data_IF_356124270114
#
_entry.id   IF_356124270114
#
_cell.length_a   1.000
_cell.length_b   1.000
_cell.length_c   1.000
_cell.angle_alpha   90.00
_cell.angle_beta   90.00
_cell.angle_gamma   90.00
#
_symmetry.space_group_name_H-M   'P 1'
#
loop_
_entity.id
_entity.type
_entity.pdbx_description
1 polymer ?
#
# COMPACT_ATOMS: atom_id res chain seq x y z
N UNK A 1 -14.14 7.24 -8.52
CA UNK A 1 -13.95 5.53 -8.35
C UNK A 1 -14.29 4.83 -9.35
N UNK A 2 -13.49 4.70 -10.60
CA UNK A 2 -14.33 3.96 -11.93
C UNK A 2 -14.36 2.72 -11.34
N UNK A 3 -15.65 2.33 -11.69
CA UNK A 3 -16.33 1.15 -11.55
C UNK A 3 -16.14 0.34 -12.23
N UNK A 4 -15.39 -1.32 -11.89
CA UNK A 4 -15.25 -1.64 -12.34
C UNK A 4 -15.92 -2.55 -13.59
N UNK A 5 -17.16 -2.07 -13.57
CA UNK A 5 -17.84 -2.56 -15.01
C UNK A 5 -17.79 -0.99 -16.03
N UNK A 6 -17.28 -0.15 -15.54
CA UNK A 6 -16.92 1.22 -16.59
C UNK A 6 -16.08 0.70 -17.08
N UNK A 7 -14.77 0.26 -16.32
CA UNK A 7 -13.73 -0.10 -16.94
C UNK A 7 -13.94 -1.51 -18.14
N UNK A 8 -14.50 -2.51 -17.52
CA UNK A 8 -15.22 -3.48 -18.23
C UNK A 8 -15.98 -3.04 -19.62
N UNK A 9 -16.39 -2.30 -19.58
CA UNK A 9 -17.68 -1.57 -20.78
C UNK A 9 -16.19 -0.69 -21.73
N UNK A 10 -15.57 -0.24 -21.26
CA UNK A 10 -14.26 0.47 -22.03
C UNK A 10 -13.39 -0.10 -22.55
N UNK A 11 -13.21 -1.21 -21.95
CA UNK A 11 -12.39 -2.51 -22.53
C UNK A 11 -12.99 -3.29 -23.70
N UNK A 12 -14.29 -3.42 -23.66
CA UNK A 12 -15.29 -3.74 -24.57
C UNK A 12 -15.20 -3.09 -25.52
N UNK A 13 -15.60 -1.95 -25.56
CA UNK A 13 -15.63 -0.73 -26.91
C UNK A 13 -14.24 -0.93 -28.12
N UNK A 14 -13.00 -0.59 -26.95
CA UNK A 14 -11.84 -0.85 -27.10
C UNK A 14 -11.11 -1.80 -28.35
N UNK A 15 -12.05 -3.01 -27.87
CA UNK A 15 -11.62 -4.45 -28.26
C UNK A 15 -12.69 -4.95 -29.20
N UNK A 16 -13.97 -4.34 -29.09
CA UNK A 16 -14.65 -4.50 -30.43
C UNK A 16 -15.37 -6.08 -29.72
N UNK A 17 -15.41 -5.97 -28.55
CA UNK A 17 -16.62 -6.84 -27.97
C UNK A 17 -15.87 -8.73 -28.05
N UNK A 18 -14.45 -8.88 -28.37
CA UNK A 18 -14.08 -10.04 -28.82
C UNK A 18 -13.44 -10.72 -28.28
N UNK A 19 -13.21 -10.26 -26.88
CA UNK A 19 -12.63 -11.08 -26.14
C UNK A 19 -13.78 -11.06 -24.57
N UNK A 20 -14.03 -12.36 -24.01
CA UNK A 20 -15.15 -12.81 -23.08
C UNK A 20 -14.51 -11.84 -21.55
N UNK A 21 -14.88 -10.85 -21.10
CA UNK A 21 -14.57 -10.51 -19.68
C UNK A 21 -15.39 -11.14 -18.67
N UNK A 22 -14.53 -12.35 -17.62
CA UNK A 22 -14.96 -12.37 -16.83
C UNK A 22 -15.27 -11.29 -15.60
N UNK A 23 -16.15 -11.67 -15.00
CA UNK A 23 -16.60 -10.67 -13.81
C UNK A 23 -16.41 -11.28 -12.21
N UNK A 24 -15.84 -10.58 -11.37
CA UNK A 24 -15.76 -10.79 -9.99
C UNK A 24 -15.47 -9.91 -9.08
N UNK A 25 -16.65 -9.07 -8.47
CA UNK A 25 -16.40 -8.31 -7.60
C UNK A 25 -18.08 -7.64 -7.11
N UNK A 26 -18.16 -7.99 -5.38
CA UNK A 26 -19.51 -7.75 -5.20
C UNK A 26 -20.50 -8.06 -5.51
N UNK A 27 -20.82 -9.29 -6.00
CA UNK A 27 -21.95 -9.50 -6.90
C UNK A 27 -22.79 -10.71 -6.10
N UNK A 28 -23.97 -9.95 -6.03
CA UNK A 28 -25.13 -10.92 -4.97
C UNK A 28 -26.37 -10.62 -6.13
N UNK A 29 -27.31 -11.44 -5.11
CA UNK A 29 -28.45 -11.80 -5.74
C UNK A 29 -29.55 -10.38 -6.65
N UNK A 30 -29.10 -8.88 -6.03
CA UNK A 30 -29.68 -8.33 -6.32
C UNK A 30 -28.79 -7.66 -7.89
N UNK A 31 -27.86 -8.26 -7.77
CA UNK A 31 -26.76 -7.37 -9.13
C UNK A 31 -26.44 -8.42 -10.11
N UNK A 32 -26.60 -9.67 -9.98
CA UNK A 32 -26.10 -10.96 -10.55
C UNK A 32 -26.87 -11.22 -11.72
N UNK A 33 -28.28 -10.90 -12.30
CA UNK A 33 -28.96 -10.88 -13.02
C UNK A 33 -28.08 -9.85 -14.45
N UNK A 34 -28.46 -8.47 -13.30
CA UNK A 34 -28.14 -7.27 -14.43
C UNK A 34 -26.63 -7.56 -14.89
N UNK A 35 -25.94 -8.41 -14.22
CA UNK A 35 -24.44 -8.13 -14.67
C UNK A 35 -24.37 -9.22 -15.81
N UNK A 36 -24.97 -10.61 -15.88
CA UNK A 36 -25.28 -11.45 -16.87
C UNK A 36 -25.55 -11.05 -17.82
N UNK A 37 -26.77 -10.30 -17.80
CA UNK A 37 -27.38 -9.08 -18.80
C UNK A 37 -26.82 -7.90 -19.85
N UNK A 38 -25.43 -7.53 -19.19
CA UNK A 38 -24.61 -7.25 -19.63
C UNK A 38 -23.34 -7.87 -20.43
N UNK A 39 -23.71 -8.92 -20.90
CA UNK A 39 -22.45 -10.11 -21.24
C UNK A 39 -21.28 -10.01 -20.95
N UNK A 40 -20.92 -10.04 -19.14
CA UNK A 40 -20.06 -10.39 -18.43
C UNK A 40 -19.97 -12.18 -17.98
N UNK A 41 -18.91 -12.48 -18.19
CA UNK A 41 -19.09 -14.02 -18.12
C UNK A 41 -17.23 -14.98 -18.04
N UNK A 42 -17.41 -15.81 -17.34
CA UNK A 42 -18.19 -16.37 -16.13
C UNK A 42 -18.21 -15.30 -14.77
N UNK A 43 -19.45 -15.09 -14.13
CA UNK A 43 -19.36 -14.41 -13.18
C UNK A 43 -19.25 -15.41 -12.09
N UNK A 44 -18.37 -14.57 -11.29
CA UNK A 44 -17.93 -15.19 -9.51
C UNK A 44 -18.87 -14.24 -8.59
N UNK A 45 -19.30 -15.41 -7.28
CA UNK A 45 -19.46 -14.56 -6.27
C UNK A 45 -18.62 -15.21 -5.02
N UNK A 46 -18.33 -14.59 -3.83
CA UNK A 46 -17.87 -15.01 -2.94
C UNK A 46 -18.17 -14.08 -1.53
N UNK A 47 -18.35 -12.63 -1.50
CA UNK A 47 -18.86 -12.33 -0.19
C UNK A 47 -20.18 -12.59 0.51
N UNK A 48 -21.49 -12.76 -0.71
CA UNK A 48 -22.66 -12.91 -0.25
C UNK A 48 -23.15 -13.97 0.13
N UNK A 49 -22.31 -14.97 -0.20
CA UNK A 49 -22.12 -16.76 0.39
C UNK A 49 -21.54 -16.65 1.44
N UNK A 50 -20.77 -15.66 2.05
CA UNK A 50 -20.36 -15.83 3.32
C UNK A 50 -21.01 -15.53 4.15
N UNK A 51 -22.03 -14.52 4.12
CA UNK A 51 -23.32 -14.30 4.97
C UNK A 51 -24.31 -15.46 5.40
N UNK A 52 -24.55 -15.52 6.62
CA UNK A 52 -25.82 -16.02 6.73
C UNK A 52 -26.68 -16.99 6.09
N UNK A 53 -27.11 -17.90 5.72
CA UNK A 53 -27.77 -18.86 4.73
C UNK A 53 -26.72 -19.58 3.59
N UNK A 54 -25.61 -19.13 3.60
CA UNK A 54 -24.45 -19.43 3.11
C UNK A 54 -25.35 -19.45 0.66
N UNK A 55 -25.27 -21.08 0.58
CA UNK A 55 -25.62 -21.63 -0.83
C UNK A 55 -26.87 -21.08 -1.05
N UNK A 56 -27.71 -21.39 -0.22
CA UNK A 56 -29.25 -21.29 0.23
C UNK A 56 -29.40 -19.92 -0.83
N UNK A 57 -28.71 -19.23 -0.89
CA UNK A 57 -28.86 -17.97 -1.39
C UNK A 57 -28.61 -17.95 -3.42
N UNK A 58 -27.98 -19.06 -3.61
CA UNK A 58 -28.16 -18.88 -5.12
C UNK A 58 -29.51 -19.46 -5.71
N UNK A 59 -30.50 -20.02 -5.35
CA UNK A 59 -31.66 -20.07 -6.03
C UNK A 59 -32.32 -18.61 -5.87
N UNK A 60 -32.28 -17.50 -5.42
CA UNK A 60 -32.31 -16.23 -5.42
C UNK A 60 -31.97 -15.45 -6.69
N UNK A 61 -30.37 -16.13 -6.76
CA UNK A 61 -29.68 -15.64 -7.97
C UNK A 61 -30.46 -15.69 -9.29
N UNK A 62 -30.58 -17.40 -9.64
CA UNK A 62 -31.23 -17.75 -10.63
C UNK A 62 -32.73 -17.66 -10.72
N UNK A 63 -33.41 -17.13 -10.06
CA UNK A 63 -34.87 -16.72 -10.30
C UNK A 63 -34.80 -15.22 -10.45
N UNK A 64 -33.84 -14.21 -10.03
CA UNK A 64 -33.46 -13.16 -10.60
C UNK A 64 -33.32 -13.17 -12.08
N UNK A 65 -32.15 -14.08 -12.75
CA UNK A 65 -31.94 -14.08 -13.76
C UNK A 65 -32.99 -14.76 -14.86
N UNK A 66 -33.96 -15.69 -14.31
CA UNK A 66 -35.45 -16.13 -14.78
C UNK A 66 -36.23 -14.82 -15.12
N UNK A 67 -36.41 -13.92 -14.20
CA UNK A 67 -37.18 -12.68 -14.49
C UNK A 67 -36.25 -11.74 -15.30
N UNK A 68 -35.36 -11.92 -15.47
CA UNK A 68 -34.39 -10.56 -16.37
C UNK A 68 -34.63 -11.56 -17.75
N UNK A 69 -34.58 -12.75 -17.77
CA UNK A 69 -34.71 -13.07 -18.98
C UNK A 69 -36.14 -13.00 -19.69
N UNK A 70 -37.03 -13.18 -18.92
CA UNK A 70 -38.75 -13.45 -19.21
C UNK A 70 -38.46 -11.69 -19.73
N UNK A 71 -38.67 -10.98 -18.88
CA UNK A 71 -38.89 -9.43 -19.17
C UNK A 71 -38.43 -8.74 -20.53
N UNK A 72 -36.71 -9.73 -20.97
CA UNK A 72 -35.89 -9.04 -21.83
C UNK A 72 -36.64 -10.40 -23.03
N UNK A 73 -37.37 -11.20 -22.81
CA UNK A 73 -37.87 -11.54 -23.78
C UNK A 73 -36.85 -13.07 -24.71
N UNK A 74 -35.98 -12.81 -24.01
CA UNK A 74 -34.66 -13.86 -24.43
C UNK A 74 -34.94 -14.97 -24.01
N UNK A 75 -34.64 -16.35 -24.57
CA UNK A 75 -34.87 -17.76 -24.70
C UNK A 75 -33.87 -18.29 -23.70
N UNK A 76 -32.00 -17.83 -23.17
CA UNK A 76 -31.33 -18.07 -23.10
C UNK A 76 -30.63 -16.92 -22.99
N UNK A 77 -29.32 -17.63 -22.20
CA UNK A 77 -28.17 -16.55 -21.52
C UNK A 77 -27.87 -15.62 -22.57
N UNK A 78 -27.42 -16.19 -23.62
CA UNK A 78 -26.78 -15.68 -25.16
C UNK A 78 -27.76 -14.71 -25.27
N UNK A 79 -28.96 -15.00 -25.52
CA UNK A 79 -30.04 -13.30 -26.55
C UNK A 79 -30.23 -13.16 -25.46
N UNK A 80 -30.07 -13.06 -23.72
CA UNK A 80 -29.99 -11.49 -22.90
C UNK A 80 -28.92 -11.00 -22.34
N UNK A 81 -27.74 -12.02 -23.08
CA UNK A 81 -26.23 -11.45 -22.57
C UNK A 81 -25.65 -9.73 -23.29
N UNK A 82 -25.90 -9.21 -23.38
CA UNK A 82 -25.56 -7.48 -24.33
C UNK A 82 -24.28 -7.16 -23.96
N UNK A 83 -23.14 -6.45 -24.87
CA UNK A 83 -22.26 -5.84 -24.24
C UNK A 83 -22.80 -4.26 -24.04
N UNK A 84 -23.78 -4.32 -24.69
CA UNK A 84 -24.18 -2.49 -24.84
C UNK A 84 -25.29 -1.99 -23.72
N UNK A 85 -25.56 -3.06 -22.67
CA UNK A 85 -26.39 -2.82 -21.69
C UNK A 85 -25.40 -2.20 -20.54
N UNK A 86 -23.92 -2.57 -21.09
CA UNK A 86 -22.73 -2.47 -19.87
C UNK A 86 -22.73 -1.19 -19.79
N UNK A 87 -23.28 -0.02 -20.53
CA UNK A 87 -22.79 1.45 -20.14
C UNK A 87 -23.78 1.61 -19.79
N UNK A 88 -25.37 1.81 -19.79
CA UNK A 88 -26.26 1.92 -19.28
C UNK A 88 -26.38 1.57 -17.80
N UNK A 89 -25.77 0.54 -17.57
CA UNK A 89 -26.10 -0.19 -16.57
C UNK A 89 -24.55 0.70 -15.46
N UNK A 90 -24.08 0.67 -16.28
CA UNK A 90 -22.88 1.61 -15.32
C UNK A 90 -22.85 2.98 -15.08
N UNK A 91 -23.94 3.46 -15.78
CA UNK A 91 -24.08 4.80 -15.73
C UNK A 91 -25.14 4.86 -14.24
N UNK A 92 -26.45 3.67 -14.50
CA UNK A 92 -26.71 3.75 -13.21
C UNK A 92 -26.59 3.05 -11.93
N UNK A 93 -24.92 2.47 -11.92
CA UNK A 93 -24.58 2.36 -10.68
C UNK A 93 -24.04 3.01 -10.31
N UNK A 94 -23.61 4.24 -11.09
CA UNK A 94 -22.57 5.91 -10.82
C UNK A 94 -23.42 6.77 -9.81
N UNK A 95 -24.88 6.43 -10.05
CA UNK A 95 -25.92 7.54 -9.55
C UNK A 95 -26.59 6.26 -8.52
N UNK A 96 -26.45 5.43 -8.12
CA UNK A 96 -27.35 4.48 -7.45
C UNK A 96 -26.36 3.82 -5.84
N UNK A 97 -27.01 5.13 -4.68
CA UNK A 97 -26.18 5.07 -3.64
C UNK A 97 -25.56 3.36 -2.52
N UNK A 98 -26.18 2.42 -3.13
CA UNK A 98 -26.00 1.12 -2.68
C UNK A 98 -24.59 0.86 -3.13
N UNK A 99 -24.34 1.62 -4.24
CA UNK A 99 -22.48 1.33 -4.77
C UNK A 99 -21.68 2.34 -4.70
N UNK A 100 -22.15 3.27 -3.69
CA UNK A 100 -21.62 4.54 -3.05
C UNK A 100 -20.92 3.99 -1.89
N UNK A 101 -19.41 4.16 -1.39
CA UNK A 101 -18.81 3.31 -0.42
C UNK A 101 -19.60 3.49 1.00
N UNK A 102 -19.37 3.02 1.13
CA UNK A 102 -19.57 2.72 3.16
C UNK A 102 -18.57 3.75 3.93
N UNK A 103 -17.69 4.58 3.11
CA UNK A 103 -16.63 5.25 3.51
C UNK A 103 -17.15 5.44 5.08
N UNK A 104 -18.06 6.06 5.80
CA UNK A 104 -18.73 6.74 6.53
C UNK A 104 -18.36 5.37 7.88
N UNK A 105 -18.62 3.97 7.49
CA UNK A 105 -18.38 3.02 8.81
C UNK A 105 -16.94 2.59 8.98
N UNK A 106 -16.34 3.03 7.98
CA UNK A 106 -14.61 2.97 8.52
C UNK A 106 -13.98 3.89 8.73
N UNK A 107 -14.63 5.21 8.69
CA UNK A 107 -14.18 5.98 9.58
C UNK A 107 -14.46 6.31 11.62
N UNK A 108 -15.85 5.92 11.46
CA UNK A 108 -15.70 5.84 12.54
C UNK A 108 -15.13 4.01 13.51
N UNK A 109 -14.49 3.94 12.82
CA UNK A 109 -13.62 2.45 13.91
C UNK A 109 -12.13 2.60 13.27
N UNK A 110 -11.82 4.19 13.22
CA UNK A 110 -10.38 4.72 13.06
C UNK A 110 -10.20 5.00 14.68
N UNK A 111 -9.17 4.79 15.05
CA UNK A 111 -8.40 5.25 16.49
C UNK A 111 -7.44 6.03 16.71
N UNK A 112 -6.71 6.88 15.68
CA UNK A 112 -5.89 8.12 15.41
C UNK A 112 -4.95 7.87 14.43
N UNK A 113 -4.05 8.56 13.65
CA UNK A 113 -2.98 8.66 13.06
C UNK A 113 -2.41 7.61 12.76
N UNK A 114 -1.97 7.38 11.93
CA UNK A 114 -1.33 5.56 11.46
C UNK A 114 0.23 6.28 11.76
N UNK A 115 0.85 5.66 12.58
CA UNK A 115 2.62 6.30 12.57
C UNK A 115 3.18 5.35 11.45
N UNK A 116 4.44 5.53 11.16
CA UNK A 116 5.40 5.03 10.76
C UNK A 116 5.58 4.13 10.94
N UNK A 117 5.86 3.78 12.63
CA UNK A 117 6.38 2.53 13.00
C UNK A 117 4.94 2.47 14.34
N UNK A 118 4.84 1.29 15.01
CA UNK A 118 3.48 1.49 15.55
C UNK A 118 2.33 1.54 15.21
N UNK A 119 2.11 0.33 14.25
CA UNK A 119 0.75 0.59 13.95
C UNK A 119 -0.01 -0.33 14.48
N UNK A 120 -1.21 -0.38 14.63
CA UNK A 120 -2.38 -1.37 15.44
C UNK A 120 -1.74 -2.87 15.21
N UNK A 121 -0.63 -3.11 14.66
CA UNK A 121 -0.60 -4.43 13.48
C UNK A 121 -1.68 -5.44 13.45
N UNK A 122 -2.91 -4.92 13.01
CA UNK A 122 -4.29 -5.74 12.71
C UNK A 122 -4.37 -6.98 11.91
N UNK A 123 -2.44 -6.45 10.55
CA UNK A 123 -2.46 -7.61 9.64
C UNK A 123 -3.58 -6.86 8.02
N UNK A 124 -4.67 -6.41 8.22
CA UNK A 124 -5.54 -6.13 7.36
C UNK A 124 -5.13 -5.37 6.11
N UNK A 125 -4.38 -4.93 5.92
CA UNK A 125 -3.44 -3.98 4.91
C UNK A 125 -2.78 -5.36 4.17
N UNK A 126 -2.33 -6.38 4.23
CA UNK A 126 -1.97 -7.38 4.05
C UNK A 126 -2.93 -8.64 3.38
N UNK A 127 -3.92 -8.72 4.16
CA UNK A 127 -5.00 -9.49 3.62
C UNK A 127 -5.86 -8.90 2.49
N UNK A 128 -5.60 -7.46 2.36
CA UNK A 128 -6.75 -6.66 1.79
C UNK A 128 -6.01 -6.52 0.19
N UNK A 129 -4.81 -6.58 0.11
CA UNK A 129 -3.65 -5.98 -1.04
C UNK A 129 -3.67 -7.28 -1.98
N UNK A 130 -4.31 -6.80 -3.22
CA UNK A 130 -4.17 -8.08 -4.19
C UNK A 130 -2.66 -8.50 -4.66
N UNK A 131 -1.85 -7.80 -4.04
CA UNK A 131 -0.58 -7.72 -5.01
C UNK A 131 0.48 -8.22 -3.98
N UNK A 132 0.15 -8.83 -2.54
CA UNK A 132 1.10 -8.72 -1.52
C UNK A 132 1.80 -7.43 -0.84
N UNK A 133 1.78 -6.28 -1.16
CA UNK A 133 3.02 -5.76 -1.58
C UNK A 133 3.42 -5.37 0.44
N UNK A 134 2.63 -6.01 1.20
CA UNK A 134 3.38 -5.62 2.57
C UNK A 134 3.51 -7.28 3.07
N UNK A 135 4.52 -6.48 4.11
CA UNK A 135 5.17 -7.71 4.69
C UNK A 135 5.73 -7.17 6.62
N UNK A 136 6.12 -7.99 7.06
CA UNK A 136 5.93 -8.11 8.16
C UNK A 136 7.92 -7.80 8.52
N UNK A 137 8.06 -7.36 9.48
CA UNK A 137 9.80 -7.18 9.66
C UNK A 137 9.99 -6.77 11.15
N UNK A 138 10.95 -7.55 12.48
CA UNK A 138 11.06 -7.76 13.61
C UNK A 138 11.87 -6.38 13.68
N UNK A 139 11.40 -5.83 14.53
CA UNK A 139 11.74 -4.20 15.04
C UNK A 139 12.12 -3.67 16.14
N UNK A 140 10.97 -4.11 16.83
CA UNK A 140 10.95 -3.78 18.36
C UNK A 140 10.86 -4.64 19.52
N UNK A 141 10.30 -4.70 20.34
CA UNK A 141 10.35 -3.25 21.29
C UNK A 141 11.66 -2.42 21.08
N UNK A 142 11.34 -1.56 20.69
CA UNK A 142 13.12 -0.08 21.62
C UNK A 142 12.67 1.09 22.03
N UNK A 143 13.66 1.08 22.73
CA UNK A 143 13.45 2.93 23.08
C UNK A 143 14.86 3.59 23.34
N UNK A 144 14.83 4.66 22.48
CA UNK A 144 16.29 5.40 22.32
C UNK A 144 16.40 6.67 22.51
N UNK A 145 16.66 6.85 23.44
CA UNK A 145 17.40 8.13 24.14
C UNK A 145 18.20 8.79 22.73
N UNK A 146 17.80 9.93 22.02
CA UNK A 146 18.32 10.64 20.71
C UNK A 146 18.07 12.12 20.99
N UNK A 147 18.75 12.59 19.93
CA UNK A 147 18.51 14.19 19.54
C UNK A 147 17.44 14.53 18.74
N UNK A 148 17.44 15.87 18.54
CA UNK A 148 17.20 16.63 17.48
C UNK A 148 18.09 17.72 17.17
N UNK A 149 18.80 17.87 15.80
CA UNK A 149 19.78 18.19 15.84
C UNK A 149 19.29 19.88 14.85
N UNK A 150 19.42 20.85 15.60
CA UNK A 150 18.70 22.01 15.52
C UNK A 150 20.07 23.46 14.74
N UNK A 151 19.97 23.67 13.53
CA UNK A 151 20.75 24.45 12.98
C UNK A 151 20.40 26.41 13.63
N UNK A 152 21.38 27.27 14.17
CA UNK A 152 21.58 27.81 14.75
C UNK A 152 22.67 28.69 14.85
N UNK A 153 22.15 29.70 13.82
CA UNK A 153 23.10 30.17 13.52
C UNK A 153 23.96 29.48 12.35
N UNK A 154 25.51 29.32 12.31
CA UNK A 154 27.03 28.56 11.86
C UNK A 154 26.71 27.36 12.53
N UNK A 155 26.33 27.10 13.93
CA UNK A 155 26.38 26.14 14.22
C UNK A 155 25.26 25.24 14.72
N UNK A 156 25.61 23.70 14.52
CA UNK A 156 24.16 22.73 15.22
C UNK A 156 24.59 22.53 16.72
N UNK A 157 23.27 22.41 16.97
CA UNK A 157 22.81 22.27 18.52
C UNK A 157 22.27 20.92 18.81
N UNK A 158 22.25 20.35 19.99
CA UNK A 158 21.39 19.16 20.20
C UNK A 158 20.48 19.64 21.20
N UNK A 159 19.01 19.04 21.04
CA UNK A 159 18.14 18.95 21.89
C UNK A 159 17.71 18.06 22.45
N UNK A 160 17.92 16.84 23.64
CA UNK A 160 16.96 15.61 23.81
C UNK A 160 15.72 15.76 23.21
N UNK A 161 15.99 14.14 22.86
CA UNK A 161 14.53 13.89 22.06
C UNK A 161 14.50 12.24 22.44
N UNK A 162 13.56 11.25 21.91
CA UNK A 162 13.24 10.30 22.35
C UNK A 162 12.94 9.05 21.21
N UNK A 163 13.19 8.20 20.89
CA UNK A 163 12.49 7.43 20.01
C UNK A 163 12.25 5.89 20.36
N UNK A 164 11.16 5.85 20.33
CA UNK A 164 10.69 4.54 20.62
C UNK A 164 9.80 3.55 19.58
N UNK A 165 10.00 2.43 19.72
CA UNK A 165 8.53 1.04 18.92
C UNK A 165 8.47 0.52 19.72
N UNK A 166 7.22 0.19 20.10
CA UNK A 166 6.56 -0.44 21.28
C UNK A 166 6.31 -2.12 20.78
N UNK A 167 6.19 -2.03 19.20
CA UNK A 167 5.28 -3.37 18.98
C UNK A 167 6.66 -4.20 18.14
N UNK A 168 6.77 -5.47 18.36
CA UNK A 168 7.38 -6.22 18.19
C UNK A 168 7.74 -6.42 16.60
N UNK A 169 6.87 -6.65 15.88
CA UNK A 169 6.57 -6.66 14.11
C UNK A 169 5.97 -5.42 13.51
N UNK A 170 6.50 -4.83 12.99
CA UNK A 170 6.24 -3.73 11.88
C UNK A 170 6.14 -4.26 10.75
N UNK A 171 5.14 -3.24 9.88
CA UNK A 171 4.61 -3.57 8.70
C UNK A 171 5.09 -2.45 7.70
N UNK A 172 5.63 -3.17 6.42
CA UNK A 172 6.70 -2.40 5.58
C UNK A 172 6.00 -2.99 4.13
N UNK A 173 6.10 -1.93 3.07
CA UNK A 173 5.59 -1.93 2.15
C UNK A 173 6.87 -2.28 1.01
N UNK A 174 6.49 -3.37 -0.15
CA UNK A 174 7.43 -2.82 -1.28
C UNK A 174 6.93 -2.33 -2.65
N UNK A 175 7.48 -1.29 -3.19
CA UNK A 175 6.66 -0.57 -3.65
C UNK A 175 6.64 -0.97 -4.81
N UNK A 176 7.57 -2.21 -5.64
CA UNK A 176 7.62 -2.61 -6.52
C UNK A 176 6.31 -3.99 -7.06
N UNK A 177 5.62 -3.67 -5.74
CA UNK A 177 4.42 -4.70 -6.10
C UNK A 177 2.93 -3.86 -5.55
N UNK A 178 3.57 -2.64 -5.00
CA UNK A 178 2.09 -1.94 -4.94
C UNK A 178 1.53 -0.72 -6.56
N UNK A 179 0.49 -0.70 -6.66
CA UNK A 179 0.35 -0.06 -7.49
C UNK A 179 -0.63 0.97 -7.18
N UNK A 180 -0.60 1.61 -5.90
CA UNK A 180 -1.11 2.32 -5.00
C UNK A 180 -2.97 2.67 -5.70
N UNK A 181 -3.76 1.29 -5.54
CA UNK A 181 -5.44 1.24 -5.69
C UNK A 181 -5.76 1.76 -4.58
N UNK A 182 -5.22 1.77 -2.99
CA UNK A 182 -5.91 2.11 -1.75
C UNK A 182 -6.94 1.58 -1.35
N UNK A 183 -6.30 -0.05 -1.67
CA UNK A 183 -7.47 -1.03 -1.03
C UNK A 183 -7.07 -0.98 0.58
N UNK A 184 -6.04 -1.05 0.55
CA UNK A 184 -5.47 -1.14 2.38
C UNK A 184 -5.84 0.27 3.32
N UNK A 185 -6.13 0.98 2.43
CA UNK A 185 -6.55 2.65 3.51
C UNK A 185 -7.97 1.92 4.05
N UNK A 186 -9.23 2.16 3.78
CA UNK A 186 -10.65 1.78 4.28
C UNK A 186 -10.76 0.75 5.48
N UNK A 187 -9.75 -0.11 5.14
CA UNK A 187 -9.66 -1.41 6.00
C UNK A 187 -8.55 -1.28 7.39
N UNK A 188 -7.85 0.01 7.22
CA UNK A 188 -6.99 0.18 8.63
C UNK A 188 -7.39 0.69 9.31
N UNK A 189 -7.20 0.67 10.84
CA UNK A 189 -8.23 1.31 11.94
C UNK A 189 -7.46 2.48 12.26
N UNK A 190 -6.07 3.10 11.46
CA UNK A 190 -5.88 4.31 11.98
C UNK A 190 -6.28 5.25 10.18
N UNK A 191 -5.90 6.06 10.68
CA UNK A 191 -6.04 7.25 9.41
C UNK A 191 -4.34 7.41 8.85
N UNK A 192 -4.64 7.33 7.79
CA UNK A 192 -3.85 7.85 6.53
C UNK A 192 -3.31 7.19 5.64
N UNK A 193 -3.52 5.61 5.73
CA UNK A 193 -3.40 4.84 4.49
C UNK A 193 -2.09 4.65 4.48
N UNK A 194 -2.20 2.78 4.89
CA UNK A 194 -1.11 1.91 5.01
C UNK A 194 0.04 2.26 4.02
N UNK A 195 -0.45 2.15 2.91
CA UNK A 195 0.35 2.30 1.58
C UNK A 195 1.42 3.74 1.26
N UNK A 196 0.98 5.04 1.83
CA UNK A 196 1.73 5.89 1.62
C UNK A 196 2.36 6.14 3.09
N UNK A 197 1.84 6.01 4.15
CA UNK A 197 2.40 6.00 5.84
C UNK A 197 3.48 5.08 6.51
N UNK A 198 3.50 3.58 5.55
CA UNK A 198 4.44 2.58 5.95
C UNK A 198 5.68 3.02 5.17
N UNK A 199 6.69 2.07 5.58
CA UNK A 199 7.98 2.17 5.15
C UNK A 199 7.75 1.96 3.78
N UNK A 200 8.03 2.89 2.77
CA UNK A 200 7.89 2.24 1.41
C UNK A 200 9.13 1.88 0.74
N UNK A 201 9.29 0.54 0.96
CA UNK A 201 10.74 0.50 0.50
C UNK A 201 11.20 -0.03 -1.35
N UNK A 202 12.31 0.46 -2.14
CA UNK A 202 12.46 0.35 -3.34
C UNK A 202 13.70 -0.57 -3.42
N UNK A 203 13.62 -1.42 -4.81
CA UNK A 203 14.46 -2.16 -5.31
C UNK A 203 15.68 -1.75 -5.56
N UNK A 204 15.08 -0.51 -6.91
CA UNK A 204 15.89 0.20 -7.70
C UNK A 204 16.08 1.89 -7.27
N UNK A 205 17.00 2.57 -7.92
CA UNK A 205 17.36 3.95 -7.80
C UNK A 205 16.56 4.84 -8.80
N UNK A 206 16.10 3.60 -9.88
CA UNK A 206 15.13 4.43 -10.91
C UNK A 206 13.96 4.36 -10.04
N UNK A 207 13.45 3.45 -9.72
CA UNK A 207 12.23 3.26 -9.03
C UNK A 207 11.81 4.44 -7.96
N UNK A 208 13.39 4.22 -7.40
CA UNK A 208 12.85 5.50 -6.43
C UNK A 208 12.89 6.75 -6.71
N UNK A 209 13.92 7.16 -7.87
CA UNK A 209 13.94 8.30 -8.28
C UNK A 209 12.44 8.72 -8.80
N UNK A 210 11.82 7.84 -9.67
CA UNK A 210 10.79 8.18 -10.26
C UNK A 210 9.39 7.91 -9.26
N UNK A 211 9.39 7.87 -8.12
CA UNK A 211 7.87 7.97 -6.93
C UNK A 211 8.54 9.53 -6.48
N UNK A 212 9.57 10.07 -6.90
CA UNK A 212 9.91 11.85 -6.23
C UNK A 212 8.67 12.41 -6.03
N UNK A 213 8.25 13.62 -5.28
CA UNK A 213 8.87 13.41 -4.39
C UNK A 213 8.14 13.18 -3.33
N UNK A 214 7.24 11.62 -3.04
CA UNK A 214 7.01 10.94 -2.32
C UNK A 214 7.87 10.43 -1.42
N UNK A 215 7.41 9.93 -0.02
CA UNK A 215 8.19 8.71 0.97
C UNK A 215 8.74 7.83 0.37
N UNK A 216 9.49 7.61 0.73
CA UNK A 216 10.03 6.09 0.40
C UNK A 216 11.93 5.93 0.93
N UNK A 217 12.14 4.77 0.80
CA UNK A 217 13.50 4.13 1.39
C UNK A 217 14.09 3.30 0.44
N UNK A 218 15.19 3.51 -0.01
CA UNK A 218 16.08 2.52 -0.76
C UNK A 218 17.20 2.36 -0.48
N UNK A 219 17.37 0.51 0.16
CA UNK A 219 18.76 -0.12 0.82
C UNK A 219 19.69 -0.54 -0.40
N UNK A 220 21.13 0.15 -0.32
CA UNK A 220 21.82 -0.21 -1.74
C UNK A 220 22.69 -0.87 -0.78
N UNK A 221 24.13 -1.30 -1.54
CA UNK A 221 25.07 -1.94 -1.72
C UNK A 221 25.65 -2.69 0.01
N UNK A 222 24.16 -3.70 0.18
CA UNK A 222 24.24 -4.47 1.22
C UNK A 222 23.96 -4.09 2.46
N UNK A 223 22.87 -2.37 2.60
CA UNK A 223 23.06 -1.88 3.41
C UNK A 223 23.90 -0.79 3.86
N UNK A 224 25.15 -0.92 3.07
CA UNK A 224 25.80 0.27 3.53
C UNK A 224 25.13 2.00 2.99
N UNK A 225 24.93 1.76 1.82
CA UNK A 225 23.94 2.95 1.71
C UNK A 225 22.57 3.06 1.34
N UNK A 226 21.88 4.08 2.20
CA UNK A 226 20.54 4.22 2.43
C UNK A 226 19.90 5.44 1.95
N UNK A 227 19.13 5.63 0.83
CA UNK A 227 18.64 7.16 0.33
C UNK A 227 16.81 6.94 1.12
N UNK A 228 17.00 7.53 1.81
CA UNK A 228 15.37 8.30 2.03
C UNK A 228 15.01 9.63 1.66
N UNK A 229 13.32 9.13 1.45
CA UNK A 229 12.71 10.22 1.55
C UNK A 229 11.47 10.40 2.83
N UNK A 230 11.63 10.89 3.58
CA UNK A 230 10.26 11.65 4.75
C UNK A 230 9.75 12.90 5.12
N UNK A 231 8.18 12.76 4.60
CA UNK A 231 7.72 14.10 4.22
C UNK A 231 8.61 15.39 3.12
N UNK A 232 8.70 14.31 2.33
CA UNK A 232 9.68 15.20 0.47
C UNK A 232 11.01 15.58 0.72
N UNK A 233 11.42 15.42 2.62
CA UNK A 233 12.83 15.61 2.62
C UNK A 233 13.72 14.70 2.48
N UNK A 234 14.74 14.52 1.40
CA UNK A 234 15.73 14.10 1.46
C UNK A 234 16.55 13.41 2.10
N UNK A 235 17.13 11.79 2.68
CA UNK A 235 18.04 11.75 3.88
C UNK A 235 19.04 11.09 3.25
N UNK A 236 20.13 11.09 3.31
CA UNK A 236 21.37 9.74 3.26
C UNK A 236 21.59 9.66 4.08
N UNK A 237 22.23 8.12 4.21
CA UNK A 237 23.05 7.05 5.39
C UNK A 237 24.00 6.59 4.49
N UNK A 238 24.99 6.78 4.87
CA UNK A 238 26.16 6.17 4.62
C UNK A 238 27.10 4.97 5.97
N UNK A 239 27.26 4.15 5.75
CA UNK A 239 27.80 3.54 7.12
C UNK A 239 29.16 2.80 6.31
N UNK A 240 30.13 3.27 7.00
CA UNK A 240 31.57 2.72 6.91
C UNK A 240 31.88 1.60 8.26
N UNK A 241 32.98 1.26 8.23
CA UNK A 241 33.45 -0.25 9.67
C UNK A 241 33.14 0.51 10.54
N UNK A 242 33.10 1.66 11.07
CA UNK A 242 33.51 1.97 12.67
C UNK A 242 32.63 3.20 12.32
N UNK A 243 32.17 4.34 11.85
CA UNK A 243 31.20 5.17 11.81
C UNK A 243 30.33 5.32 10.42
N UNK A 244 29.59 5.78 10.97
CA UNK A 244 28.18 6.47 9.72
C UNK A 244 28.09 7.78 9.28
N UNK A 245 27.64 8.06 8.63
CA UNK A 245 27.54 9.75 8.10
C UNK A 245 26.01 9.60 7.68
N UNK A 246 25.40 10.61 8.18
CA UNK A 246 24.18 10.88 8.01
C UNK A 246 23.37 12.18 7.53
N UNK A 247 22.57 12.50 6.17
CA UNK A 247 22.89 13.58 6.11
C UNK A 247 21.12 13.81 5.65
N UNK A 248 20.47 15.86 5.50
CA UNK A 248 19.92 15.91 4.79
C UNK A 248 19.72 16.75 3.98
N UNK A 249 21.16 16.76 3.76
CA UNK A 249 21.67 18.12 3.06
C UNK A 249 21.77 20.07 3.44
N UNK A 250 21.11 19.56 4.35
CA UNK A 250 21.21 20.97 5.31
C UNK A 250 22.21 20.72 6.41
N UNK A 251 21.90 19.21 7.37
CA UNK A 251 22.99 19.03 8.60
C UNK A 251 23.72 18.06 8.27
N UNK A 252 24.73 17.58 8.35
CA UNK A 252 25.66 16.68 8.53
C UNK A 252 26.38 16.02 9.47
N UNK A 253 26.24 14.27 10.10
CA UNK A 253 26.20 14.21 11.34
C UNK A 253 27.21 12.92 10.76
N UNK A 254 28.67 12.66 11.54
CA UNK A 254 29.24 11.35 11.81
C UNK A 254 28.72 10.81 13.16
N UNK A 255 28.32 9.27 12.95
CA UNK A 255 28.13 8.68 14.52
C UNK A 255 29.47 7.84 14.73
N UNK A 256 29.18 7.70 15.68
CA UNK A 256 30.38 6.31 15.92
C UNK A 256 29.94 4.99 16.25
N UNK A 257 30.44 3.90 16.61
CA UNK A 257 29.89 2.51 16.59
C UNK A 257 28.92 2.67 17.73
N UNK A 258 28.75 3.01 18.58
CA UNK A 258 27.64 3.13 19.84
C UNK A 258 26.52 4.37 19.20
N UNK A 259 26.62 4.68 17.90
CA UNK A 259 25.67 5.64 17.71
C UNK A 259 25.46 7.14 18.28
N UNK A 260 26.47 7.78 18.86
CA UNK A 260 26.80 8.82 19.56
C UNK A 260 27.07 10.13 18.08
N UNK A 261 26.66 11.04 18.08
CA UNK A 261 27.11 11.77 17.40
C UNK A 261 28.93 12.85 18.19
N UNK A 262 29.65 11.97 16.84
CA UNK A 262 31.11 12.26 17.13
C UNK A 262 31.30 13.84 16.40
N UNK A 263 30.62 14.09 15.64
CA UNK A 263 30.92 15.61 14.76
C UNK A 263 29.10 15.91 14.35
N UNK A 264 29.27 17.13 13.90
CA UNK A 264 27.89 17.63 12.99
C UNK A 264 28.65 18.98 12.43
N UNK A 265 28.23 18.85 11.35
CA UNK A 265 28.34 20.02 9.66
C UNK A 265 27.45 20.78 9.11
N UNK A 266 26.79 22.42 9.42
CA UNK A 266 26.29 22.73 8.51
C UNK A 266 26.48 22.79 7.07
N UNK A 267 25.84 22.25 6.46
CA UNK A 267 26.08 22.25 4.78
C UNK A 267 25.59 23.71 4.06
N UNK A 268 24.54 23.80 4.30
CA UNK A 268 23.46 24.88 3.75
C UNK A 268 22.81 25.74 4.94
N UNK A 269 23.18 26.79 5.56
CA UNK A 269 23.21 27.63 6.18
C UNK A 269 21.12 27.60 6.14
N UNK A 270 20.69 27.19 7.14
CA UNK A 270 18.98 27.31 7.48
C UNK A 270 18.20 27.52 8.61
N UNK A 271 18.56 28.71 9.37
CA UNK A 271 18.21 28.92 10.71
C UNK A 271 17.37 28.05 10.94
N UNK A 272 16.83 27.57 12.50
CA UNK A 272 15.64 26.52 13.03
C UNK A 272 15.73 25.59 12.58
N UNK A 273 16.51 24.99 10.96
CA UNK A 273 15.97 23.53 10.66
C UNK A 273 16.78 22.62 11.17
N UNK A 274 15.94 21.97 11.57
CA UNK A 274 16.10 20.48 12.43
C UNK A 274 15.95 19.27 11.72
N UNK A 275 17.21 18.29 11.86
CA UNK A 275 17.54 16.96 11.83
C UNK A 275 17.17 16.26 13.05
N UNK A 276 15.70 15.98 12.75
CA UNK A 276 15.27 14.76 14.06
C UNK A 276 16.56 13.70 13.77
N UNK A 277 17.31 12.85 15.08
CA UNK A 277 18.29 11.80 14.67
C UNK A 277 17.55 10.42 14.99
N UNK A 278 15.89 10.55 15.15
CA UNK A 278 15.39 9.62 14.97
C UNK A 278 15.08 9.17 13.72
N UNK A 279 14.99 9.66 13.14
CA UNK A 279 15.18 9.05 11.34
C UNK A 279 16.02 8.15 11.54
N UNK A 280 17.90 8.68 11.29
CA UNK A 280 18.94 7.71 11.76
C UNK A 280 18.80 6.59 12.20
N UNK A 281 18.01 6.58 13.32
CA UNK A 281 17.76 4.96 13.96
C UNK A 281 16.63 4.38 13.70
N UNK A 282 16.03 5.20 12.80
CA UNK A 282 14.36 4.47 12.07
C UNK A 282 15.20 3.51 11.18
N UNK A 283 16.17 4.43 9.99
CA UNK A 283 16.62 3.90 8.78
C UNK A 283 17.87 2.37 9.20
N UNK A 284 18.58 2.77 10.21
CA UNK A 284 19.16 1.46 10.74
C UNK A 284 18.90 0.27 11.19
N UNK A 285 17.74 0.64 12.03
CA UNK A 285 16.67 -0.43 12.75
C UNK A 285 16.02 -1.06 11.03
N UNK A 286 15.75 -0.68 10.79
CA UNK A 286 15.13 -0.66 9.16
C UNK A 286 15.75 -2.02 8.27
N UNK A 287 16.55 -1.15 8.21
CA UNK A 287 18.02 -1.71 7.71
C UNK A 287 18.10 -2.72 8.21
N UNK A 288 18.48 -3.27 9.28
CA UNK A 288 18.99 -4.68 9.90
C UNK A 288 17.76 -5.52 10.05
N UNK A 289 16.92 -5.09 10.68
CA UNK A 289 15.33 -5.97 10.63
C UNK A 289 14.90 -6.49 8.40
N UNK A 290 15.21 -5.69 7.59
CA UNK A 290 15.09 -6.23 6.26
C UNK A 290 16.25 -7.28 5.83
N UNK A 291 17.26 -7.25 6.18
CA UNK A 291 18.54 -7.73 5.46
C UNK A 291 19.03 -8.85 6.83
N UNK A 292 17.91 -9.17 7.66
CA UNK A 292 17.99 -10.46 8.58
C UNK A 292 17.16 -11.76 7.88
N UNK A 293 16.11 -11.43 7.41
CA UNK A 293 14.99 -11.87 6.93
C UNK A 293 14.82 -12.36 5.36
N UNK A 294 13.91 -12.89 4.97
CA UNK A 294 13.15 -13.35 3.58
C UNK A 294 12.51 -13.14 3.40
N UNK A 295 12.13 -11.63 2.98
CA UNK A 295 11.31 -10.87 2.34
C UNK A 295 11.75 -10.47 0.90
N UNK A 296 10.53 -9.57 0.00
CA UNK A 296 11.31 -9.24 -1.56
C UNK A 296 12.18 -8.49 -1.55
N UNK A 297 12.68 -7.94 -0.09
CA UNK A 297 13.72 -6.81 -0.96
C UNK A 297 15.22 -7.94 -0.66
N UNK A 298 15.30 -9.11 0.30
CA UNK A 298 16.50 -9.88 0.02
C UNK A 298 16.67 -10.68 -1.13
N UNK A 299 15.04 -11.26 -1.83
CA UNK A 299 15.14 -12.15 -2.95
C UNK A 299 14.86 -11.71 -4.23
N UNK A 300 14.85 -10.23 -4.56
CA UNK A 300 14.82 -9.82 -5.91
C UNK A 300 15.75 -9.93 -6.40
N UNK A 301 16.80 -10.01 -5.84
CA UNK A 301 18.42 -10.72 -6.63
C UNK A 301 18.53 -12.21 -6.99
N UNK A 302 17.57 -12.99 -6.09
CA UNK A 302 17.78 -14.78 -6.57
C UNK A 302 17.14 -14.53 -7.93
N UNK A 303 18.46 -15.86 -8.90
CA UNK A 303 17.36 -16.38 -10.17
C UNK A 303 16.23 -16.34 -10.09
N UNK A 304 15.60 -16.23 -11.24
CA UNK A 304 14.51 -16.88 -11.27
C UNK A 304 14.45 -18.76 -11.25
N UNK A 305 13.62 -19.28 -10.23
CA UNK A 305 13.56 -20.89 -9.92
C UNK A 305 13.36 -21.31 -11.59
N UNK A 306 14.58 -21.66 -12.31
CA UNK A 306 13.89 -22.21 -13.76
C UNK A 306 13.03 -23.12 -13.20
N UNK A 307 12.07 -23.11 -13.64
CA UNK A 307 11.04 -24.15 -14.20
C UNK A 307 11.28 -25.21 -15.33
N UNK A 308 12.33 -25.81 -14.27
CA UNK A 308 12.96 -27.49 -14.93
C UNK A 308 12.25 -28.77 -14.34
N UNK A 309 10.92 -28.82 -14.95
CA UNK A 309 10.57 -30.54 -15.41
C UNK A 309 9.01 -30.59 -14.64
#
# INVERSE_FOLDING_TARGET
MLDARGLAGRFALATGGRHPIAFSGGVDAENFAATVACGLGPVTTCTDLLKPTGYRRLPRYLKALVAEMTASGARDIAACAALRNLTAYAERVATDPRYHAQARQAEALRKGPLALFDCAACNNCTLVCPNGAFFSIPLGPVAIETWDLVAEGNAVRQRPARFAVAREEQWVLYAGFCNDCGNCDPFCPEEGGPFRVKPRLFDSRAAFGAAAPGDGILIEEQGRRISARFGGLAHELERGETEARFSDGVIELVLDAEYRVSSSRLRAPREGHTLPLWRYHALRLLRDAVLRGINPMTTSGLPALNEGR
#
